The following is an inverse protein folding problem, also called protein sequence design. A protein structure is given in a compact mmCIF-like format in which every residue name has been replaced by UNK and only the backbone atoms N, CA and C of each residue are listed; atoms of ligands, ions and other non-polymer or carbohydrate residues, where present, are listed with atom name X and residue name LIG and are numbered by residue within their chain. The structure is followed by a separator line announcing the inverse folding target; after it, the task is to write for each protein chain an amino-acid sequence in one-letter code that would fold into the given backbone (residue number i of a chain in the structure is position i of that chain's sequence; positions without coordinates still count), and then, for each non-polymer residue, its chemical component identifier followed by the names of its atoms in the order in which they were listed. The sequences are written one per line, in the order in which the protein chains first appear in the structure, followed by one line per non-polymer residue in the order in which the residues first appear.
data_IF_494985426755
#
_entry.id   IF_494985426755
#
_cell.length_a   1.000
_cell.length_b   1.000
_cell.length_c   1.000
_cell.angle_alpha   90.00
_cell.angle_beta   90.00
_cell.angle_gamma   90.00
#
_symmetry.space_group_name_H-M   'P 1'
#
loop_
_entity.id
_entity.type
_entity.pdbx_description
1 polymer ?
#
# COMPACT_ATOMS: atom_id res chain seq x y z
N UNK A 1 -37.36 -35.19 9.79
CA UNK A 1 -36.67 -35.32 10.70
C UNK A 1 -34.70 -35.35 10.11
N UNK A 2 -35.17 -37.10 9.40
CA UNK A 2 -33.73 -37.29 9.12
C UNK A 2 -32.64 -36.27 8.52
N UNK A 3 -33.41 -35.29 7.36
CA UNK A 3 -32.55 -34.47 6.46
C UNK A 3 -31.86 -32.93 7.53
N UNK A 4 -32.35 -33.17 8.25
CA UNK A 4 -31.98 -31.97 9.53
C UNK A 4 -30.87 -32.31 10.19
N UNK A 5 -31.27 -34.00 10.49
CA UNK A 5 -29.81 -34.26 11.22
C UNK A 5 -28.68 -34.32 10.24
N UNK A 6 -28.92 -34.34 9.26
CA UNK A 6 -27.92 -34.50 7.91
C UNK A 6 -27.22 -33.16 7.93
N UNK A 7 -28.31 -31.80 8.07
CA UNK A 7 -27.48 -30.91 7.68
C UNK A 7 -26.81 -30.72 9.07
N UNK A 8 -27.40 -30.28 10.41
CA UNK A 8 -26.55 -30.66 11.87
C UNK A 8 -24.83 -31.09 11.87
N UNK A 9 -25.00 -32.05 10.99
CA UNK A 9 -23.78 -33.18 11.32
C UNK A 9 -22.93 -32.76 10.16
N UNK A 10 -23.42 -32.10 8.77
CA UNK A 10 -22.13 -31.56 7.69
C UNK A 10 -22.14 -29.77 8.91
N UNK A 11 -22.51 -29.08 9.16
CA UNK A 11 -22.29 -27.96 9.62
C UNK A 11 -21.43 -28.09 10.97
N UNK A 12 -20.88 -29.43 11.86
CA UNK A 12 -20.02 -29.36 12.75
C UNK A 12 -18.81 -29.93 12.25
N UNK A 13 -18.96 -30.36 11.06
CA UNK A 13 -17.63 -31.00 10.56
C UNK A 13 -16.57 -29.53 9.92
N UNK A 14 -17.01 -28.68 9.59
CA UNK A 14 -16.05 -28.00 9.51
C UNK A 14 -15.28 -26.62 11.13
N UNK A 15 -14.60 -27.45 11.38
CA UNK A 15 -13.63 -26.97 12.39
C UNK A 15 -12.34 -26.16 11.88
N UNK A 16 -12.51 -25.09 11.56
CA UNK A 16 -11.03 -24.64 11.08
C UNK A 16 -10.16 -25.10 12.02
N UNK A 17 -9.34 -26.05 11.55
CA UNK A 17 -8.12 -26.53 12.19
C UNK A 17 -7.38 -25.10 12.02
N UNK A 18 -6.98 -23.73 12.67
CA UNK A 18 -5.77 -23.54 12.90
C UNK A 18 -4.63 -24.19 13.21
N UNK A 19 -3.76 -24.33 12.19
CA UNK A 19 -2.25 -24.92 12.84
C UNK A 19 -1.29 -24.01 12.89
N UNK A 20 -1.37 -22.94 14.41
CA UNK A 20 -1.00 -22.43 14.82
C UNK A 20 0.78 -22.89 14.89
N UNK A 21 1.90 -22.20 14.68
CA UNK A 21 3.48 -22.96 14.60
C UNK A 21 3.68 -23.00 16.23
N UNK A 22 4.25 -24.33 16.50
CA UNK A 22 4.11 -24.28 18.46
C UNK A 22 4.71 -22.88 18.80
N UNK A 23 4.04 -23.12 20.20
CA UNK A 23 4.35 -21.65 20.40
C UNK A 23 5.41 -21.92 21.82
N UNK A 24 6.49 -22.42 20.93
CA UNK A 24 7.78 -23.08 21.87
C UNK A 24 8.95 -23.06 21.09
N UNK A 25 9.96 -23.27 21.42
CA UNK A 25 11.18 -23.81 20.38
C UNK A 25 12.49 -24.60 20.65
N UNK A 26 13.34 -25.61 20.47
CA UNK A 26 13.82 -26.90 21.33
C UNK A 26 15.54 -25.46 21.40
N UNK A 27 15.57 -26.03 22.89
CA UNK A 27 16.92 -25.56 23.42
C UNK A 27 17.99 -26.66 24.05
N UNK A 28 19.24 -26.37 23.54
CA UNK A 28 19.84 -27.83 24.53
C UNK A 28 21.09 -27.06 24.73
N UNK A 29 21.51 -27.46 25.85
CA UNK A 29 22.85 -26.96 26.67
C UNK A 29 23.81 -27.86 26.87
N UNK A 30 24.93 -28.05 27.23
CA UNK A 30 25.73 -29.08 27.70
C UNK A 30 26.54 -28.49 28.95
N UNK A 31 26.16 -29.38 29.95
CA UNK A 31 26.20 -27.94 31.50
C UNK A 31 27.62 -28.26 32.23
N UNK A 32 28.23 -28.06 32.69
CA UNK A 32 29.76 -27.97 33.31
C UNK A 32 29.53 -27.42 34.74
N UNK A 33 30.35 -27.86 35.67
CA UNK A 33 31.16 -27.37 36.63
C UNK A 33 32.16 -26.07 36.35
N UNK A 34 32.45 -25.33 37.28
CA UNK A 34 33.42 -24.89 37.02
C UNK A 34 35.20 -24.97 36.79
N UNK A 35 35.04 -26.22 37.89
CA UNK A 35 36.21 -27.27 37.17
C UNK A 35 36.07 -27.70 35.63
N UNK A 36 34.76 -27.72 35.18
CA UNK A 36 35.23 -28.14 33.39
C UNK A 36 33.80 -29.34 33.72
N UNK A 37 34.09 -30.50 34.62
CA UNK A 37 33.55 -31.41 35.00
C UNK A 37 31.93 -31.12 34.11
N UNK A 38 31.57 -32.59 33.77
CA UNK A 38 29.92 -32.35 33.14
C UNK A 38 29.61 -32.71 34.25
N UNK A 39 28.52 -31.89 34.38
CA UNK A 39 26.52 -32.36 35.35
C UNK A 39 26.07 -33.39 34.91
N UNK A 40 26.32 -34.55 34.84
CA UNK A 40 25.75 -35.75 34.24
C UNK A 40 24.95 -36.31 35.03
N UNK A 41 23.13 -36.43 34.10
CA UNK A 41 22.73 -37.81 35.10
C UNK A 41 21.96 -36.81 36.30
N UNK A 42 22.07 -35.67 36.53
CA UNK A 42 21.54 -34.68 37.45
C UNK A 42 20.14 -34.41 36.89
N UNK A 43 19.54 -33.96 38.15
CA UNK A 43 18.36 -32.72 37.75
C UNK A 43 19.43 -31.91 38.00
N UNK A 44 18.57 -30.70 36.84
CA UNK A 44 19.04 -28.82 36.84
C UNK A 44 18.07 -28.18 36.57
N UNK A 45 17.85 -26.84 36.94
CA UNK A 45 16.79 -26.26 37.07
C UNK A 45 16.81 -25.25 36.05
N UNK A 46 16.76 -24.81 34.66
CA UNK A 46 17.01 -23.97 34.14
C UNK A 46 16.03 -22.34 34.25
N UNK A 47 16.28 -21.27 34.22
CA UNK A 47 15.74 -20.23 33.81
C UNK A 47 16.07 -19.53 32.46
N UNK A 48 14.42 -19.32 31.36
CA UNK A 48 15.14 -19.01 30.31
C UNK A 48 14.57 -17.49 29.90
N UNK A 49 14.71 -16.60 29.82
CA UNK A 49 14.30 -15.21 29.34
C UNK A 49 14.61 -14.73 28.03
N UNK A 50 13.74 -14.19 27.37
CA UNK A 50 13.84 -13.70 26.48
C UNK A 50 13.56 -12.28 26.65
N UNK A 51 14.95 -11.48 25.78
CA UNK A 51 15.34 -10.24 26.19
C UNK A 51 15.20 -9.64 24.97
N UNK A 52 14.57 -8.20 24.81
CA UNK A 52 14.27 -7.23 23.77
C UNK A 52 15.50 -6.19 23.60
N UNK A 53 15.96 -6.12 22.39
CA UNK A 53 16.91 -4.98 21.98
C UNK A 53 18.62 -5.09 22.10
N UNK A 54 18.75 -6.10 23.17
CA UNK A 54 20.08 -6.36 23.60
C UNK A 54 20.23 -7.10 24.76
N UNK A 55 21.48 -7.84 24.74
CA UNK A 55 22.02 -8.41 25.13
C UNK A 55 21.57 -8.25 27.21
N UNK A 56 21.51 -7.12 27.73
CA UNK A 56 21.35 -6.59 28.53
C UNK A 56 19.40 -6.31 28.50
N UNK A 57 18.51 -6.44 27.88
CA UNK A 57 17.18 -5.68 27.95
C UNK A 57 16.03 -6.38 28.47
N UNK A 58 15.26 -5.44 28.52
CA UNK A 58 13.97 -5.85 29.63
C UNK A 58 13.71 -7.30 28.94
N UNK A 59 13.49 -8.16 30.11
CA UNK A 59 12.59 -9.13 29.61
C UNK A 59 11.75 -9.15 29.28
N UNK A 60 10.98 -9.53 27.98
CA UNK A 60 9.68 -9.86 27.50
C UNK A 60 8.94 -11.24 27.85
N UNK A 61 9.75 -12.25 28.20
CA UNK A 61 9.22 -13.67 28.75
C UNK A 61 10.61 -14.04 29.75
N UNK A 62 9.53 -14.41 30.62
CA UNK A 62 10.54 -15.23 31.58
C UNK A 62 9.94 -16.64 31.93
N UNK A 63 10.64 -18.10 32.10
CA UNK A 63 10.07 -19.23 32.28
C UNK A 63 11.03 -20.23 33.34
N UNK A 64 10.75 -20.85 34.01
CA UNK A 64 11.52 -21.78 34.60
C UNK A 64 11.25 -23.63 34.15
N UNK A 65 12.07 -24.08 33.85
CA UNK A 65 11.66 -25.46 34.03
C UNK A 65 13.12 -26.48 34.67
N UNK A 66 12.34 -27.46 35.06
CA UNK A 66 13.20 -28.44 35.47
C UNK A 66 13.87 -29.56 33.89
N UNK A 67 15.11 -30.44 34.23
CA UNK A 67 15.40 -31.78 33.49
C UNK A 67 16.48 -32.10 34.07
N UNK A 68 16.36 -33.79 33.34
CA UNK A 68 17.73 -34.37 34.14
C UNK A 68 18.73 -34.25 32.75
N UNK A 69 19.93 -34.02 32.96
CA UNK A 69 21.38 -34.51 32.21
C UNK A 69 21.47 -35.51 31.72
N UNK A 70 22.01 -35.63 30.33
CA UNK A 70 22.48 -37.11 30.13
C UNK A 70 23.77 -37.60 30.70
N UNK A 71 24.39 -38.69 30.60
CA UNK A 71 26.00 -39.16 30.28
C UNK A 71 26.82 -38.11 29.94
N UNK A 72 26.33 -37.47 28.34
CA UNK A 72 27.14 -35.98 28.49
C UNK A 72 27.04 -34.72 28.77
N UNK A 73 26.26 -34.87 30.05
CA UNK A 73 25.94 -33.48 30.77
C UNK A 73 24.86 -32.46 29.90
N UNK A 74 24.10 -32.97 28.48
CA UNK A 74 23.25 -32.18 27.68
C UNK A 74 21.71 -32.25 28.51
N UNK A 75 21.57 -30.92 28.57
CA UNK A 75 20.16 -30.70 29.12
C UNK A 75 19.60 -30.40 27.79
N UNK A 76 18.15 -30.96 27.63
CA UNK A 76 17.12 -30.56 26.55
C UNK A 76 16.21 -30.44 26.89
N UNK A 77 15.37 -28.91 27.04
CA UNK A 77 14.21 -28.30 26.80
C UNK A 77 13.23 -27.77 25.76
N UNK A 78 11.92 -27.49 25.77
CA UNK A 78 11.53 -26.69 25.09
C UNK A 78 11.43 -25.20 25.94
N UNK A 79 11.73 -24.18 24.84
CA UNK A 79 11.55 -22.58 25.69
C UNK A 79 10.07 -22.30 25.10
N UNK A 80 9.24 -22.02 25.71
CA UNK A 80 7.57 -21.44 25.69
C UNK A 80 6.63 -22.77 26.33
N UNK A 81 7.40 -24.01 26.38
CA UNK A 81 6.75 -25.10 27.21
C UNK A 81 6.26 -24.83 28.69
N UNK A 82 7.46 -24.02 29.25
CA UNK A 82 7.52 -24.34 30.75
C UNK A 82 6.39 -22.96 31.42
N UNK A 83 6.02 -23.11 32.58
CA UNK A 83 5.15 -22.13 33.35
C UNK A 83 6.19 -21.22 33.71
N UNK A 84 5.49 -19.77 33.00
CA UNK A 84 5.86 -18.59 32.76
C UNK A 84 5.60 -17.70 34.44
N UNK A 85 7.12 -17.20 34.21
CA UNK A 85 6.66 -16.18 35.74
C UNK A 85 6.88 -14.66 35.19
N UNK A 86 6.88 -14.79 33.57
CA UNK A 86 6.87 -13.11 33.24
C UNK A 86 6.07 -13.32 31.62
N UNK A 87 5.26 -12.47 31.40
CA UNK A 87 4.74 -12.30 30.07
C UNK A 87 4.22 -13.75 29.39
N UNK A 88 3.79 -13.83 28.22
CA UNK A 88 3.35 -15.26 27.52
C UNK A 88 4.25 -14.92 26.33
N UNK A 89 4.69 -16.48 25.88
CA UNK A 89 5.79 -16.95 24.59
C UNK A 89 4.59 -15.80 23.70
N UNK A 90 3.75 -16.42 23.42
CA UNK A 90 2.59 -15.98 22.50
C UNK A 90 2.66 -14.36 22.18
N UNK A 91 2.44 -13.99 23.65
CA UNK A 91 2.61 -12.13 23.47
C UNK A 91 3.93 -11.58 23.01
N UNK A 92 5.04 -12.00 23.17
CA UNK A 92 7.01 -11.66 22.37
C UNK A 92 5.93 -10.96 21.30
N UNK A 93 5.85 -9.57 20.98
CA UNK A 93 6.59 -9.33 20.00
C UNK A 93 7.94 -9.68 18.97
N UNK A 94 7.67 -10.71 18.05
CA UNK A 94 9.12 -11.02 17.83
C UNK A 94 9.30 -10.18 16.46
N UNK A 95 8.48 -9.36 15.70
CA UNK A 95 9.03 -8.00 15.17
C UNK A 95 9.43 -6.78 15.47
N UNK A 96 9.70 -6.76 16.81
CA UNK A 96 10.69 -5.73 17.31
C UNK A 96 11.94 -5.76 17.24
N UNK A 97 12.39 -5.26 16.70
CA UNK A 97 13.81 -5.21 16.85
C UNK A 97 14.52 -6.86 17.01
N UNK A 98 16.30 -6.85 17.87
CA UNK A 98 16.55 -7.83 17.82
C UNK A 98 16.34 -8.17 19.05
N UNK A 99 15.94 -9.67 19.00
CA UNK A 99 15.84 -10.86 20.34
C UNK A 99 17.11 -11.61 20.90
N UNK A 100 16.79 -12.05 21.87
CA UNK A 100 18.20 -12.41 22.81
C UNK A 100 17.66 -13.44 23.90
N UNK A 101 18.20 -14.90 23.90
CA UNK A 101 17.72 -15.69 24.98
C UNK A 101 19.25 -15.57 26.28
N UNK A 102 18.66 -15.46 27.12
CA UNK A 102 19.37 -15.63 28.43
C UNK A 102 18.64 -16.82 28.91
N UNK A 103 20.07 -17.74 29.50
CA UNK A 103 19.85 -18.92 30.19
C UNK A 103 20.70 -18.88 31.37
N UNK A 104 20.06 -18.90 32.82
CA UNK A 104 20.18 -18.99 34.63
C UNK A 104 20.31 -20.45 34.82
N UNK A 105 21.19 -21.53 35.30
CA UNK A 105 20.79 -22.36 35.59
C UNK A 105 21.65 -22.98 36.72
N UNK A 106 20.69 -23.61 37.71
CA UNK A 106 21.07 -24.18 38.88
C UNK A 106 21.51 -25.84 38.54
N UNK A 107 23.04 -25.90 38.74
CA UNK A 107 23.35 -27.15 38.87
C UNK A 107 22.98 -28.32 39.77
N UNK A 108 22.01 -28.02 40.65
CA UNK A 108 21.84 -28.59 41.97
C UNK A 108 20.09 -28.91 41.64
N UNK A 109 19.33 -28.47 40.16
CA UNK A 109 18.04 -28.34 40.86
C UNK A 109 17.15 -27.75 41.46
N UNK A 110 17.99 -26.36 41.96
CA UNK A 110 17.01 -25.06 43.18
C UNK A 110 16.83 -24.12 42.27
N UNK A 111 17.22 -22.92 43.18
CA UNK A 111 17.01 -21.69 42.78
C UNK A 111 18.18 -20.81 42.96
N UNK A 112 19.57 -21.58 42.86
CA UNK A 112 21.00 -20.94 42.92
C UNK A 112 21.24 -20.72 41.66
N UNK A 113 20.80 -20.03 40.61
CA UNK A 113 21.55 -19.98 39.61
C UNK A 113 22.58 -19.46 39.87
N UNK A 114 23.85 -20.29 39.15
CA UNK A 114 25.33 -20.09 39.10
C UNK A 114 26.03 -20.03 38.02
N UNK A 115 25.31 -20.95 37.18
CA UNK A 115 25.85 -20.65 35.45
C UNK A 115 24.70 -19.91 34.66
N UNK A 116 25.66 -18.76 33.85
CA UNK A 116 24.33 -17.89 33.19
C UNK A 116 24.98 -17.62 31.36
N UNK A 117 24.23 -17.41 30.70
CA UNK A 117 24.92 -16.90 29.21
C UNK A 117 23.74 -16.57 28.80
N UNK A 118 23.93 -15.35 27.59
CA UNK A 118 23.38 -14.43 26.84
C UNK A 118 23.65 -14.71 24.98
N UNK A 119 22.34 -15.12 24.27
CA UNK A 119 23.19 -15.16 22.58
C UNK A 119 21.74 -14.34 22.51
N UNK A 120 22.20 -14.04 21.23
CA UNK A 120 21.39 -13.53 20.49
C UNK A 120 20.61 -14.48 19.51
N UNK A 121 19.19 -14.53 19.59
CA UNK A 121 18.35 -14.87 18.21
C UNK A 121 18.41 -14.48 17.16
N UNK A 122 19.30 -15.25 16.55
CA UNK A 122 19.55 -15.15 14.43
C UNK A 122 18.49 -15.95 14.00
N UNK A 123 17.85 -15.18 12.95
CA UNK A 123 16.66 -15.83 12.13
C UNK A 123 17.75 -16.59 11.63
N UNK A 124 16.38 -18.03 11.57
CA UNK A 124 16.92 -19.58 10.51
C UNK A 124 17.13 -18.85 9.06
N UNK A 125 17.65 -19.78 8.30
CA UNK A 125 17.57 -19.28 6.73
C UNK A 125 15.67 -19.29 6.41
N UNK A 126 15.28 -20.29 6.80
CA UNK A 126 13.60 -20.31 6.26
C UNK A 126 13.08 -18.91 7.14
N UNK A 127 13.15 -18.98 8.15
CA UNK A 127 12.62 -18.02 8.91
C UNK A 127 12.90 -16.06 7.96
N UNK A 128 14.30 -16.04 7.48
CA UNK A 128 14.29 -15.12 6.85
C UNK A 128 13.47 -15.09 5.26
N UNK A 129 13.24 -16.10 5.04
CA UNK A 129 12.20 -16.43 3.67
C UNK A 129 11.02 -16.23 4.39
N UNK A 130 10.59 -16.47 5.46
CA UNK A 130 9.06 -16.46 5.81
C UNK A 130 8.89 -14.99 6.40
N UNK A 131 10.18 -14.12 6.67
CA UNK A 131 9.88 -12.89 7.39
C UNK A 131 9.88 -11.76 6.40
N UNK A 132 9.60 -12.38 4.92
CA UNK A 132 9.80 -11.20 3.72
C UNK A 132 8.64 -11.72 3.29
N UNK A 133 7.93 -12.45 3.93
CA UNK A 133 6.63 -12.53 2.90
C UNK A 133 5.74 -10.94 3.43
N UNK A 134 6.12 -9.77 2.64
CA UNK A 134 5.70 -8.69 2.06
C UNK A 134 4.16 -9.62 2.20
N UNK A 135 3.09 -8.39 2.78
CA UNK A 135 1.85 -8.44 2.30
C UNK A 135 1.76 -8.25 0.56
N UNK A 136 1.73 -9.34 -0.15
CA UNK A 136 1.61 -9.03 -1.51
C UNK A 136 0.32 -7.79 -2.17
N UNK A 137 -0.68 -7.65 -1.43
CA UNK A 137 -1.58 -6.95 -1.76
C UNK A 137 -2.14 -7.67 -2.50
N UNK A 138 -3.82 -6.91 -2.78
CA UNK A 138 -5.04 -7.74 -3.12
C UNK A 138 -4.57 -6.57 -4.57
N UNK A 139 -4.87 -7.72 -5.81
CA UNK A 139 -4.76 -7.19 -7.23
C UNK A 139 -5.59 -5.90 -7.48
N UNK A 140 -6.95 -5.42 -6.54
CA UNK A 140 -7.40 -4.67 -6.62
C UNK A 140 -7.83 -3.79 -4.86
N UNK A 141 -7.71 -2.96 -5.15
CA UNK A 141 -8.72 -1.85 -3.77
C UNK A 141 -9.76 -1.36 -4.37
N UNK A 142 -10.31 -1.57 -3.59
CA UNK A 142 -12.15 -1.21 -4.37
C UNK A 142 -12.52 -0.74 -2.81
N UNK A 143 -13.31 0.60 -2.84
CA UNK A 143 -13.67 1.73 -2.05
C UNK A 143 -15.22 1.76 -2.58
N UNK A 144 -16.20 1.20 -1.72
CA UNK A 144 -17.72 1.76 -1.77
C UNK A 144 -19.00 1.95 -0.78
N UNK A 145 -19.20 2.94 -0.99
CA UNK A 145 -20.67 2.77 0.07
C UNK A 145 -20.22 3.78 0.87
N UNK A 146 -20.61 3.24 2.16
CA UNK A 146 -20.51 4.24 3.12
C UNK A 146 -19.34 4.20 4.05
N UNK A 147 -18.02 4.21 3.26
CA UNK A 147 -16.70 3.99 3.75
C UNK A 147 -16.57 5.08 4.30
N UNK A 148 -15.88 5.22 5.21
CA UNK A 148 -15.39 6.97 6.21
C UNK A 148 -14.06 6.98 5.73
N UNK A 149 -13.20 7.86 5.69
CA UNK A 149 -11.72 8.09 5.72
C UNK A 149 -11.16 6.83 6.47
N UNK A 150 -11.26 7.03 7.84
CA UNK A 150 -9.94 5.84 8.56
C UNK A 150 -10.67 4.40 8.21
N UNK A 151 -11.75 4.17 7.58
CA UNK A 151 -11.89 3.09 7.09
C UNK A 151 -11.21 3.09 5.73
N UNK A 152 -11.34 3.93 4.83
CA UNK A 152 -10.99 3.85 3.41
C UNK A 152 -9.12 3.80 4.33
N UNK A 153 -8.71 4.75 4.87
CA UNK A 153 -7.02 4.32 5.32
C UNK A 153 -6.68 2.96 5.73
N UNK A 154 -7.30 2.55 6.54
CA UNK A 154 -7.29 1.20 6.98
C UNK A 154 -7.18 -0.22 5.61
N UNK A 155 -7.95 0.12 4.88
CA UNK A 155 -8.28 -1.04 3.96
C UNK A 155 -7.19 -0.63 3.20
N UNK A 156 -6.87 0.52 2.44
CA UNK A 156 -5.35 0.90 1.78
C UNK A 156 -4.12 0.02 2.21
N UNK A 157 -3.73 0.67 3.36
CA UNK A 157 -3.11 -0.03 4.38
C UNK A 157 -2.76 -1.62 4.39
N UNK A 158 -4.23 -2.60 4.20
CA UNK A 158 -4.45 -3.72 5.04
C UNK A 158 -4.15 -4.38 3.60
N UNK A 159 -4.63 -3.74 2.07
CA UNK A 159 -4.68 -3.99 0.89
C UNK A 159 -3.82 -4.15 0.09
N UNK A 160 -2.91 -2.83 -0.02
CA UNK A 160 -1.50 -2.39 -0.90
C UNK A 160 -0.65 -3.41 -0.08
N UNK A 161 0.09 -3.73 -1.67
CA UNK A 161 1.21 -4.42 -1.66
C UNK A 161 1.81 -4.06 -3.61
N UNK A 162 2.71 -5.42 -3.71
CA UNK A 162 3.97 -5.46 -4.91
C UNK A 162 2.52 -5.44 -5.98
N UNK A 163 1.36 -6.42 -5.84
CA UNK A 163 0.86 -7.21 -6.58
C UNK A 163 -0.59 -6.14 -6.99
N UNK A 164 -0.68 -4.83 -6.18
CA UNK A 164 -1.99 -4.38 -6.32
C UNK A 164 -1.65 -3.37 -7.83
N UNK A 165 -2.58 -3.82 -8.77
CA UNK A 165 -2.64 -2.81 -9.85
C UNK A 165 -3.67 -2.48 -9.86
N UNK A 166 -5.16 -2.38 -9.42
CA UNK A 166 -6.14 -1.55 -9.60
C UNK A 166 -6.48 -1.03 -8.31
N UNK A 167 -7.18 0.44 -8.64
CA UNK A 167 -7.71 1.01 -7.87
C UNK A 167 -9.55 1.64 -8.24
N UNK A 168 -10.13 1.18 -7.25
CA UNK A 168 -11.50 1.40 -7.69
C UNK A 168 -12.38 2.32 -6.22
N UNK A 169 -12.52 3.51 -6.35
CA UNK A 169 -12.74 4.13 -5.58
C UNK A 169 -14.97 4.79 -6.10
N UNK A 170 -15.34 4.23 -5.73
CA UNK A 170 -16.60 4.38 -6.63
C UNK A 170 -17.79 3.93 -5.49
N UNK A 171 -19.02 5.11 -6.35
CA UNK A 171 -20.05 5.48 -5.19
C UNK A 171 -19.82 5.79 -3.59
N UNK A 172 -18.85 6.34 -3.31
CA UNK A 172 -18.89 6.68 -1.47
C UNK A 172 -19.85 7.66 -1.00
N UNK A 173 -20.49 7.47 0.17
CA UNK A 173 -21.37 8.67 0.50
C UNK A 173 -20.87 9.57 1.87
N UNK A 174 -19.76 8.80 2.50
CA UNK A 174 -19.06 9.46 4.07
C UNK A 174 -17.52 9.58 3.20
N UNK A 175 -17.12 9.05 2.07
CA UNK A 175 -15.72 9.35 1.93
C UNK A 175 -14.98 10.80 1.78
N UNK A 176 -14.75 11.53 2.48
CA UNK A 176 -14.31 12.77 2.59
C UNK A 176 -12.71 13.13 1.57
N UNK A 177 -12.15 12.33 1.97
CA UNK A 177 -10.24 12.22 1.56
C UNK A 177 -9.80 11.10 1.49
N UNK A 178 -9.37 10.77 0.16
CA UNK A 178 -8.40 9.79 -0.61
C UNK A 178 -7.02 10.20 -0.39
N UNK A 179 -6.30 9.60 0.42
CA UNK A 179 -5.19 9.09 0.11
C UNK A 179 -4.56 7.87 -0.42
N UNK A 180 -3.60 7.90 -1.67
CA UNK A 180 -3.30 7.14 -2.40
C UNK A 180 -1.78 7.28 -2.65
N UNK A 181 -1.33 8.00 -1.71
CA UNK A 181 0.23 8.17 -1.86
C UNK A 181 1.29 7.68 -2.18
N UNK A 182 0.95 6.51 -1.37
CA UNK A 182 2.01 5.18 -1.58
C UNK A 182 2.03 4.20 -2.64
N UNK A 183 0.68 4.83 -3.68
CA UNK A 183 0.38 3.78 -4.84
C UNK A 183 1.03 4.75 -6.19
N UNK A 184 2.20 4.47 -7.08
CA UNK A 184 3.27 4.09 -7.92
C UNK A 184 2.25 3.92 -9.40
N UNK A 185 2.22 2.84 -9.56
CA UNK A 185 1.74 2.56 -10.75
C UNK A 185 0.44 1.23 -10.88
N UNK A 186 -0.27 2.09 -11.80
CA UNK A 186 -2.13 1.22 -11.44
C UNK A 186 -2.02 0.94 -12.87
N UNK A 187 -2.47 0.01 -13.59
CA UNK A 187 -3.25 -0.10 -14.56
C UNK A 187 -4.63 0.09 -14.52
N UNK A 188 -5.61 0.39 -13.86
CA UNK A 188 -6.46 0.94 -13.62
C UNK A 188 -6.63 2.11 -12.24
N UNK A 189 -7.11 3.09 -12.27
CA UNK A 189 -7.42 4.26 -11.37
C UNK A 189 -8.88 4.58 -11.91
N UNK A 190 -9.82 4.06 -11.24
CA UNK A 190 -11.51 4.68 -10.89
C UNK A 190 -12.04 5.15 -9.97
N UNK A 191 -11.96 6.64 -10.21
CA UNK A 191 -12.55 7.52 -8.91
C UNK A 191 -14.10 7.75 -9.45
N UNK A 192 -14.93 7.17 -9.15
CA UNK A 192 -16.66 7.84 -9.63
C UNK A 192 -17.61 8.10 -8.72
N UNK A 193 -18.17 8.59 -9.09
CA UNK A 193 -19.31 9.12 -8.03
C UNK A 193 -19.66 9.13 -6.69
N UNK A 194 -18.23 9.58 -6.41
CA UNK A 194 -18.52 9.87 -4.87
C UNK A 194 -18.72 11.32 -4.51
N UNK A 195 -20.25 11.33 -3.40
CA UNK A 195 -20.77 12.26 -3.26
C UNK A 195 -20.26 13.48 -2.26
N UNK A 196 -19.26 13.00 -1.43
CA UNK A 196 -18.78 13.75 -0.22
C UNK A 196 -17.24 13.76 -0.15
N UNK A 197 -16.36 13.50 -1.31
CA UNK A 197 -14.67 13.11 -1.64
C UNK A 197 -14.62 15.16 -2.01
N UNK A 198 -13.85 15.13 -1.10
CA UNK A 198 -13.21 16.66 -1.66
C UNK A 198 -11.91 16.79 -2.17
N UNK A 199 -10.88 15.67 -1.64
CA UNK A 199 -9.40 15.51 -1.58
C UNK A 199 -9.55 14.09 -2.13
N UNK A 200 -8.26 13.95 -3.19
CA UNK A 200 -7.57 12.93 -3.80
C UNK A 200 -6.07 13.40 -3.49
N UNK A 201 -4.99 12.39 -2.74
CA UNK A 201 -3.81 12.47 -2.53
C UNK A 201 -3.00 11.32 -3.41
N UNK A 202 -2.71 11.84 -4.47
CA UNK A 202 -1.79 10.99 -6.10
C UNK A 202 -0.14 11.44 -5.97
N UNK A 203 -0.18 12.29 -4.95
CA UNK A 203 1.39 12.47 -4.83
C UNK A 203 2.82 10.91 -5.38
N UNK A 204 2.00 9.91 -4.82
CA UNK A 204 3.22 9.02 -5.10
C UNK A 204 3.02 8.52 -6.93
N UNK A 205 1.77 8.75 -7.72
CA UNK A 205 1.56 7.90 -8.70
C UNK A 205 2.48 8.53 -9.92
N UNK A 206 2.77 7.57 -10.72
CA UNK A 206 4.36 7.71 -11.90
C UNK A 206 3.34 7.20 -12.88
N UNK A 207 2.71 6.26 -12.51
CA UNK A 207 1.99 5.63 -14.20
C UNK A 207 0.87 5.32 -14.06
N UNK A 208 0.19 5.03 -15.21
CA UNK A 208 -1.38 4.65 -15.32
C UNK A 208 -1.05 3.88 -17.09
N UNK A 209 -1.10 2.21 -16.27
CA UNK A 209 -0.90 1.66 -17.71
C UNK A 209 -2.57 1.64 -18.69
N UNK A 210 -3.85 1.69 -18.26
CA UNK A 210 -4.41 1.67 -19.12
C UNK A 210 -6.03 2.91 -18.50
N UNK A 211 -6.91 2.75 -17.64
CA UNK A 211 -7.80 3.99 -17.59
C UNK A 211 -7.41 4.69 -16.01
N UNK A 212 -7.60 5.62 -17.01
CA UNK A 212 -7.98 6.78 -15.49
C UNK A 212 -8.82 7.68 -16.12
N UNK A 213 -9.19 7.76 -14.96
CA UNK A 213 -10.63 7.49 -14.68
C UNK A 213 -10.96 9.01 -13.25
N UNK A 214 -11.69 9.89 -13.40
CA UNK A 214 -12.14 10.77 -12.25
C UNK A 214 -13.20 11.55 -12.24
N UNK A 215 -14.33 11.00 -12.52
CA UNK A 215 -15.57 11.28 -12.70
C UNK A 215 -17.00 11.39 -11.51
N UNK A 216 -17.61 12.61 -11.85
CA UNK A 216 -18.86 12.37 -10.82
C UNK A 216 -18.79 12.68 -9.61
N UNK A 217 -17.41 13.32 -9.42
CA UNK A 217 -17.18 13.37 -7.80
C UNK A 217 -17.41 15.17 -7.16
N UNK A 218 -18.72 15.18 -6.92
CA UNK A 218 -19.48 16.60 -6.91
C UNK A 218 -18.56 17.56 -5.94
N UNK A 219 -17.49 17.32 -5.29
CA UNK A 219 -17.27 18.22 -4.13
C UNK A 219 -15.48 18.31 -4.43
N UNK A 220 -15.09 17.22 -5.14
CA UNK A 220 -13.69 17.66 -5.59
C UNK A 220 -13.20 18.34 -6.19
N UNK A 221 -12.58 20.15 -5.96
CA UNK A 221 -12.20 21.00 -6.05
C UNK A 221 -10.88 21.27 -6.84
N UNK A 222 -9.75 20.25 -6.76
CA UNK A 222 -8.69 20.00 -7.67
C UNK A 222 -8.35 19.03 -7.85
N UNK A 223 -7.32 19.04 -8.57
CA UNK A 223 -6.69 17.30 -9.10
C UNK A 223 -5.11 17.79 -9.29
N UNK A 224 -4.51 17.07 -8.62
CA UNK A 224 -2.90 17.51 -8.58
C UNK A 224 -2.28 15.55 -9.03
N UNK A 225 -1.58 15.75 -10.10
CA UNK A 225 -0.74 14.95 -10.08
C UNK A 225 0.53 15.09 -10.72
N UNK A 226 1.62 14.99 -9.31
CA UNK A 226 2.90 15.93 -9.29
C UNK A 226 3.90 15.30 -9.85
N UNK A 227 4.11 13.68 -9.98
CA UNK A 227 4.66 13.12 -10.79
C UNK A 227 4.50 11.82 -11.51
N UNK A 228 2.96 11.80 -12.22
CA UNK A 228 2.85 11.20 -13.29
C UNK A 228 3.73 11.73 -14.67
N UNK A 229 4.06 10.74 -15.11
CA UNK A 229 4.51 10.91 -16.38
C UNK A 229 3.99 10.47 -17.33
N UNK A 230 3.26 9.01 -17.48
CA UNK A 230 2.62 8.78 -18.78
C UNK A 230 1.56 7.58 -18.50
N UNK A 231 0.55 7.95 -19.69
CA UNK A 231 -0.85 7.11 -19.07
C UNK A 231 -0.70 6.39 -20.22
N UNK A 232 -0.54 4.98 -20.41
CA UNK A 232 -0.57 3.99 -21.19
C UNK A 232 -1.49 3.80 -22.23
N UNK A 233 -2.72 3.91 -21.19
CA UNK A 233 -4.30 3.18 -21.80
C UNK A 233 -4.67 4.44 -22.78
N UNK A 234 -5.93 3.99 -23.53
CA UNK A 234 -7.06 4.56 -24.63
C UNK A 234 -8.16 5.52 -23.98
N UNK A 235 -8.00 5.64 -22.84
CA UNK A 235 -9.08 6.50 -22.05
C UNK A 235 -9.05 6.75 -20.70
N UNK A 236 -8.07 8.30 -20.60
CA UNK A 236 -7.76 9.39 -19.50
C UNK A 236 -8.60 9.88 -19.40
N UNK A 237 -9.68 9.91 -18.28
CA UNK A 237 -10.83 10.78 -18.27
C UNK A 237 -11.29 11.79 -17.17
N UNK A 238 -11.46 12.84 -17.09
CA UNK A 238 -11.72 13.65 -15.92
C UNK A 238 -12.70 14.42 -16.13
N UNK A 239 -14.06 14.02 -15.94
CA UNK A 239 -15.18 14.55 -16.24
C UNK A 239 -15.80 15.07 -15.28
N UNK A 240 -17.01 15.82 -15.52
CA UNK A 240 -18.60 15.35 -14.67
C UNK A 240 -18.00 16.33 -13.38
N UNK A 241 -16.77 16.65 -12.77
CA UNK A 241 -16.76 17.01 -11.46
C UNK A 241 -17.04 18.70 -10.86
N UNK A 242 -18.54 18.92 -10.79
CA UNK A 242 -19.18 19.68 -10.59
C UNK A 242 -18.02 21.14 -10.00
N UNK A 243 -17.19 20.92 -9.11
CA UNK A 243 -16.63 21.56 -8.39
C UNK A 243 -15.16 21.99 -8.93
N UNK A 244 -14.51 21.17 -9.73
CA UNK A 244 -12.85 20.90 -9.99
C UNK A 244 -13.19 22.49 -10.87
N UNK A 245 -12.20 22.82 -9.65
CA UNK A 245 -11.72 24.09 -10.72
C UNK A 245 -10.10 24.33 -10.91
N UNK A 246 -9.42 23.27 -10.72
CA UNK A 246 -7.87 23.38 -11.47
C UNK A 246 -7.60 21.68 -11.60
N UNK A 247 -6.59 21.49 -12.30
CA UNK A 247 -5.64 20.24 -12.93
C UNK A 247 -4.68 20.77 -12.97
N UNK A 248 -3.70 19.60 -12.40
CA UNK A 248 -2.00 20.01 -12.78
C UNK A 248 -1.36 18.55 -13.19
N UNK A 249 -0.79 18.11 -13.86
CA UNK A 249 -0.04 17.30 -14.53
C UNK A 249 1.45 18.07 -15.03
N UNK A 250 2.13 18.54 -13.69
CA UNK A 250 3.79 19.04 -14.38
C UNK A 250 4.49 18.30 -15.26
N UNK A 251 4.42 16.94 -14.84
CA UNK A 251 5.54 15.82 -15.81
C UNK A 251 5.13 14.86 -16.22
N UNK A 252 3.12 14.94 -17.11
CA UNK A 252 2.98 13.98 -17.57
C UNK A 252 3.74 14.60 -19.39
N UNK A 253 4.29 13.57 -19.87
CA UNK A 253 5.01 14.15 -21.00
C UNK A 253 4.44 12.86 -22.03
N UNK A 254 3.62 11.81 -21.60
CA UNK A 254 2.73 10.81 -22.62
C UNK A 254 1.69 10.49 -22.25
N UNK A 255 0.85 10.76 -23.65
CA UNK A 255 -0.77 10.25 -22.93
C UNK A 255 -1.18 9.27 -24.57
N UNK A 256 -1.97 8.55 -24.62
CA UNK A 256 -2.75 8.08 -25.82
C UNK A 256 -3.94 9.15 -26.39
N UNK A 257 -4.75 9.50 -25.28
CA UNK A 257 -6.06 10.06 -25.15
C UNK A 257 -6.09 10.90 -23.72
N UNK A 258 -6.44 12.03 -23.48
CA UNK A 258 -6.44 13.21 -22.81
C UNK A 258 -7.76 13.75 -22.77
N UNK A 259 -8.92 13.51 -21.83
CA UNK A 259 -10.04 13.95 -21.86
C UNK A 259 -10.32 14.80 -20.57
N UNK A 260 -10.67 16.01 -21.01
CA UNK A 260 -11.31 16.72 -19.82
C UNK A 260 -12.56 17.70 -19.77
N UNK A 261 -13.98 16.79 -19.63
CA UNK A 261 -15.24 17.24 -19.93
C UNK A 261 -16.02 17.34 -19.20
N UNK A 262 -17.00 18.37 -19.28
CA UNK A 262 -17.75 18.49 -18.17
C UNK A 262 -17.84 19.09 -16.97
N UNK A 263 -16.82 19.78 -16.75
CA UNK A 263 -16.30 20.20 -15.40
C UNK A 263 -16.80 22.21 -15.05
N UNK A 264 -17.98 22.40 -14.94
CA UNK A 264 -18.46 23.53 -15.64
C UNK A 264 -17.98 24.92 -14.74
N UNK A 265 -16.82 24.48 -13.79
CA UNK A 265 -16.32 25.49 -12.68
C UNK A 265 -14.89 25.85 -13.10
N UNK A 266 -14.33 24.80 -13.88
CA UNK A 266 -12.70 24.77 -14.52
C UNK A 266 -12.24 25.40 -14.92
N UNK A 267 -11.42 26.19 -14.24
CA UNK A 267 -10.74 27.59 -15.20
C UNK A 267 -9.07 27.40 -15.54
N UNK A 268 -8.90 26.36 -14.82
CA UNK A 268 -7.36 26.09 -15.20
C UNK A 268 -6.52 24.78 -14.75
N UNK A 269 -5.86 24.15 -16.53
CA UNK A 269 -5.51 23.36 -16.95
C UNK A 269 -3.78 23.24 -17.00
N UNK A 270 -2.88 22.84 -16.10
CA UNK A 270 -1.28 22.86 -16.53
C UNK A 270 -1.32 21.28 -16.92
N UNK A 271 -0.28 21.05 -18.18
CA UNK A 271 0.00 20.25 -18.93
C UNK A 271 1.75 20.57 -19.98
N UNK A 272 2.68 21.10 -18.80
CA UNK A 272 3.77 21.76 -19.53
C UNK A 272 4.65 20.89 -20.49
N UNK A 273 5.12 19.75 -19.52
CA UNK A 273 5.68 18.20 -20.00
C UNK A 273 5.33 17.58 -21.41
N UNK A 274 4.00 17.75 -21.93
CA UNK A 274 2.89 17.32 -22.64
C UNK A 274 4.01 17.30 -24.38
N UNK A 275 4.51 16.04 -24.89
CA UNK A 275 5.32 15.81 -26.01
C UNK A 275 4.95 15.26 -26.82
N UNK A 276 3.49 13.92 -26.37
CA UNK A 276 3.32 13.02 -27.38
C UNK A 276 1.47 12.56 -26.89
N UNK A 277 0.71 12.43 -27.68
CA UNK A 277 -0.64 12.32 -27.96
C UNK A 277 -0.76 11.16 -28.88
N UNK A 278 -1.62 10.12 -28.94
CA UNK A 278 -2.09 8.98 -30.48
C UNK A 278 -3.42 9.56 -30.96
N UNK A 279 -2.81 9.54 -32.35
CA UNK A 279 -3.34 9.89 -32.99
C UNK A 279 -5.30 9.94 -33.21
N UNK A 280 -5.47 8.91 -32.72
CA UNK A 280 -6.91 8.55 -33.21
C UNK A 280 -8.12 9.48 -32.46
N UNK A 281 -7.92 9.54 -31.15
CA UNK A 281 -8.72 9.49 -29.94
C UNK A 281 -8.06 11.26 -29.40
N UNK A 282 -7.10 12.01 -29.59
CA UNK A 282 -7.13 13.39 -29.38
C UNK A 282 -6.43 13.95 -28.03
N UNK A 283 -6.85 15.31 -27.95
CA UNK A 283 -6.56 15.57 -26.45
C UNK A 283 -7.70 16.51 -26.78
N UNK A 284 -9.42 16.59 -25.81
CA UNK A 284 -10.47 17.31 -25.80
C UNK A 284 -10.45 18.34 -24.05
N UNK A 285 -10.61 19.15 -24.66
CA UNK A 285 -11.20 20.18 -23.15
C UNK A 285 -12.55 20.75 -23.44
N UNK A 286 -13.39 20.09 -23.75
CA UNK A 286 -14.80 20.74 -23.95
C UNK A 286 -15.92 20.55 -22.41
N UNK A 287 -16.89 21.58 -22.75
CA UNK A 287 -17.71 21.96 -21.41
C UNK A 287 -17.44 22.47 -20.06
N UNK A 288 -16.37 23.00 -20.22
CA UNK A 288 -15.26 23.58 -19.20
C UNK A 288 -15.38 25.18 -19.21
N UNK A 289 -14.84 25.21 -18.25
CA UNK A 289 -15.00 26.78 -17.70
C UNK A 289 -13.57 27.95 -18.20
N UNK A 290 -12.86 27.28 -18.96
CA UNK A 290 -11.02 27.70 -19.50
C UNK A 290 -11.75 28.96 -19.92
N UNK A 291 -10.85 30.26 -19.49
CA UNK A 291 -11.31 31.70 -20.37
C UNK A 291 -10.27 31.39 -21.20
N UNK A 292 -10.04 32.55 -21.96
CA UNK A 292 -9.25 32.47 -23.47
C UNK A 292 -7.55 32.46 -22.57
N UNK A 293 -7.30 33.14 -22.14
CA UNK A 293 -6.06 33.24 -21.38
C UNK A 293 -5.54 31.97 -20.93
N UNK A 294 -6.17 31.07 -20.87
CA UNK A 294 -6.24 29.40 -20.49
C UNK A 294 -6.00 28.61 -21.86
N UNK A 295 -6.65 28.81 -22.72
CA UNK A 295 -7.02 28.07 -24.17
C UNK A 295 -5.64 28.64 -24.95
N UNK A 296 -5.88 29.72 -24.59
CA UNK A 296 -4.27 30.39 -25.31
C UNK A 296 -3.07 29.49 -24.71
N UNK A 297 -2.67 29.81 -23.13
CA UNK A 297 -1.65 28.75 -22.58
C UNK A 297 -1.42 27.25 -23.11
N UNK A 298 -2.95 26.76 -23.62
CA UNK A 298 -2.86 25.10 -23.45
C UNK A 298 -2.28 25.16 -25.11
N UNK A 299 -2.75 25.73 -25.98
CA UNK A 299 -2.78 25.99 -27.42
C UNK A 299 -1.27 26.24 -27.28
N UNK A 300 -0.72 26.74 -27.10
CA UNK A 300 1.29 26.99 -26.42
C UNK A 300 2.07 26.00 -26.18
N UNK A 301 1.38 25.21 -25.04
CA UNK A 301 1.70 24.13 -24.57
C UNK A 301 1.87 22.78 -25.63
N UNK A 302 0.95 22.70 -26.53
CA UNK A 302 0.50 21.48 -27.68
C UNK A 302 1.47 22.25 -28.62
N UNK A 303 2.26 23.23 -28.62
CA UNK A 303 3.59 23.21 -29.83
C UNK A 303 4.45 22.13 -29.51
N UNK A 304 5.03 22.07 -28.32
CA UNK A 304 5.54 20.97 -28.14
C UNK A 304 5.27 19.42 -28.45
N UNK A 305 4.47 19.23 -28.80
CA UNK A 305 3.53 17.69 -29.64
C UNK A 305 4.62 17.41 -30.48
N UNK A 306 5.12 16.39 -30.59
CA UNK A 306 6.07 15.63 -31.93
C UNK A 306 5.06 14.68 -32.54
N UNK A 307 4.12 14.25 -32.37
CA UNK A 307 2.88 13.24 -32.87
C UNK A 307 2.27 14.34 -34.03
N UNK A 308 1.87 14.12 -35.07
CA UNK A 308 0.75 14.60 -35.78
C UNK A 308 0.02 13.89 -35.98
N UNK A 309 -1.50 14.80 -36.58
CA UNK A 309 -2.82 14.31 -37.13
C UNK A 309 -3.39 14.25 -36.06
N UNK A 310 -3.27 14.77 -34.71
CA UNK A 310 -4.10 14.85 -33.44
C UNK A 310 -4.96 15.24 -33.14
N UNK A 311 -6.67 14.88 -32.90
CA UNK A 311 -7.15 15.99 -32.75
C UNK A 311 -7.53 16.71 -31.63
N UNK A 312 -7.18 17.81 -31.97
CA UNK A 312 -7.37 19.46 -30.04
C UNK A 312 -8.52 19.84 -30.43
N UNK A 313 -9.11 19.78 -29.31
CA UNK A 313 -10.78 20.14 -29.43
C UNK A 313 -10.61 20.83 -27.86
N UNK A 314 -10.93 22.54 -28.13
CA UNK A 314 -10.92 23.34 -26.98
C UNK A 314 -11.92 23.90 -27.27
N UNK A 315 -13.46 23.53 -27.22
CA UNK A 315 -14.79 23.94 -27.94
C UNK A 315 -15.67 23.77 -26.79
N UNK A 316 -16.74 24.31 -26.92
CA UNK A 316 -18.47 24.64 -25.86
C UNK A 316 -17.66 25.02 -24.45
N UNK A 317 -16.42 25.91 -24.22
CA UNK A 317 -16.44 26.82 -22.93
C UNK A 317 -17.73 27.57 -22.62
N UNK A 318 -17.88 27.36 -21.31
CA UNK A 318 -19.21 28.56 -20.69
C UNK A 318 -18.36 29.58 -19.35
N UNK A 319 -18.33 31.00 -19.90
CA UNK A 319 -18.72 31.36 -21.06
C UNK A 319 -17.35 31.06 -22.21
N UNK A 320 -18.05 31.62 -23.16
CA UNK A 320 -17.35 31.35 -24.66
C UNK A 320 -15.90 31.48 -24.83
N UNK A 321 -14.57 31.12 -25.28
CA UNK A 321 -13.60 31.40 -24.87
C UNK A 321 -12.64 30.93 -26.24
N UNK A 322 -13.00 31.90 -27.20
CA UNK A 322 -11.55 31.74 -28.50
C UNK A 322 -9.96 31.97 -27.58
N UNK A 323 -9.15 31.83 -28.76
CA UNK A 323 -8.15 31.97 -28.51
C UNK A 323 -8.03 33.41 -28.88
N UNK A 324 -7.15 34.06 -28.46
CA UNK A 324 -7.03 35.41 -29.10
C UNK A 324 -5.24 36.00 -29.20
N UNK A 325 -4.87 36.91 -29.45
CA UNK A 325 -3.85 37.62 -29.92
C UNK A 325 -2.08 35.94 -29.86
N UNK A 326 -1.80 35.48 -29.57
CA UNK A 326 -0.24 34.90 -29.92
C UNK A 326 -1.28 33.46 -29.89
N UNK A 327 -2.80 33.25 -29.17
CA UNK A 327 -2.93 31.72 -28.86
C UNK A 327 -3.67 31.70 -30.85
N UNK A 328 -3.95 32.55 -31.33
CA UNK A 328 -4.40 32.51 -32.96
C UNK A 328 -3.50 32.21 -33.74
N UNK A 329 -2.60 32.53 -33.36
CA UNK A 329 -1.20 31.63 -34.16
C UNK A 329 -0.29 30.45 -33.98
N UNK A 330 -0.60 30.25 -32.27
CA UNK A 330 -0.51 28.84 -32.03
C UNK A 330 -1.33 27.48 -32.63
N UNK A 331 -2.59 28.42 -32.71
CA UNK A 331 -3.59 27.15 -33.40
C UNK A 331 -3.06 27.26 -34.87
N UNK A 332 -2.93 28.01 -35.38
CA UNK A 332 -2.50 28.02 -37.16
C UNK A 332 -1.43 27.41 -37.24
N UNK A 333 -0.16 27.57 -36.13
CA UNK A 333 0.93 26.47 -36.39
C UNK A 333 0.41 25.18 -36.13
N UNK A 334 -0.65 24.86 -34.95
CA UNK A 334 -0.73 23.45 -35.12
C UNK A 334 -1.06 22.97 -35.82
N UNK A 335 -2.16 23.39 -36.65
CA UNK A 335 -2.75 23.18 -37.99
C UNK A 335 -1.87 22.53 -39.16
N UNK A 336 -1.13 23.83 -39.43
CA UNK A 336 -0.25 23.97 -40.22
C UNK A 336 0.94 22.06 -39.97
N UNK A 337 1.15 21.78 -38.77
CA UNK A 337 1.84 20.46 -38.16
C UNK A 337 1.12 19.26 -38.71
N UNK A 338 -0.26 19.92 -39.29
CA UNK A 338 -0.85 18.35 -39.32
C UNK A 338 -2.26 18.15 -38.67
N UNK A 339 -2.44 18.83 -37.58
CA UNK A 339 -3.15 18.53 -36.69
C UNK A 339 -4.73 19.12 -36.97
N UNK A 340 -5.38 18.41 -36.38
CA UNK A 340 -7.27 19.16 -36.33
C UNK A 340 -7.36 19.82 -35.28
N UNK A 341 -7.08 21.58 -35.24
CA UNK A 341 -7.76 21.86 -33.72
C UNK A 341 -9.16 22.55 -34.10
N UNK A 342 -9.82 22.46 -33.01
CA UNK A 342 -11.17 22.92 -33.18
C UNK A 342 -11.46 23.87 -31.48
N UNK A 343 -11.56 25.14 -31.49
CA UNK A 343 -11.76 26.24 -30.26
C UNK A 343 -13.08 26.53 -30.20
N UNK A 344 -13.71 27.33 -29.40
CA UNK A 344 -14.89 28.12 -29.48
C UNK A 344 -14.89 29.55 -30.61
#
# INVERSE_FOLDING_TARGET
MKKITLALLLLSSFSILFAQAPQKMSYQSVIRKTDGTLVANTLVSIKSSILLGSASGTASYIETQTTTTNNNGLATIEIGGGPPSTGTFAGIDWGSGSHFIKTEIDPTGGSNYTINGTSQLLSVPYALYAGSSQNPGKTSIVLTGDITDAQATAKIAAEFGPNTENVYVNGTTNLTNLDLSQIKNLIDLNISDNLKLVTINLNGLTEVYNDLHIENNEKVNSILFPVLKVVHGDNANISNNASLTSISLPLLAKSKELSFRLNPVLTSIDLPSLSFVRNSEGISFRHNALPSSQVNLILNRLLNLTSQQNYIELHNQNPTAPPTGQGIIDKATLISKGNIVTTD
#
